data_IF_522761045058
#
_entry.id   IF_522761045058
#
_cell.length_a   1.000
_cell.length_b   1.000
_cell.length_c   1.000
_cell.angle_alpha   90.00
_cell.angle_beta   90.00
_cell.angle_gamma   90.00
#
_symmetry.space_group_name_H-M   'P 1'
#
loop_
_entity.id
_entity.type
_entity.pdbx_description
1 polymer ?
#
# COMPACT_ATOMS: atom_id res chain seq x y z
N UNK A 1 -12.33 -1.93 9.25
CA UNK A 1 -11.54 -2.57 9.72
C UNK A 1 -10.09 -2.13 10.09
N UNK A 2 -9.76 -1.84 9.27
CA UNK A 2 -7.96 -1.34 9.58
C UNK A 2 -8.52 -0.06 10.63
N UNK A 3 -9.21 0.93 10.49
CA UNK A 3 -10.02 1.90 11.59
C UNK A 3 -10.27 1.03 13.04
N UNK A 4 -10.71 0.13 13.20
CA UNK A 4 -10.87 -0.76 14.42
C UNK A 4 -9.68 -1.45 15.38
N UNK A 5 -8.68 -1.34 14.87
CA UNK A 5 -8.00 -2.09 15.02
C UNK A 5 -6.64 -1.21 15.28
N UNK A 6 -6.65 -0.01 15.04
CA UNK A 6 -5.73 1.04 15.21
C UNK A 6 -6.45 1.99 16.19
N UNK A 7 -5.91 2.53 17.34
CA UNK A 7 -6.30 3.54 18.46
C UNK A 7 -6.25 4.81 17.96
N UNK A 8 -6.90 5.70 18.36
CA UNK A 8 -6.86 7.39 18.02
C UNK A 8 -7.42 7.63 16.36
N UNK A 9 -7.52 6.56 15.82
CA UNK A 9 -7.82 6.82 14.19
C UNK A 9 -8.95 7.78 13.91
N UNK A 10 -9.33 9.12 13.85
CA UNK A 10 -9.99 9.45 13.90
C UNK A 10 -10.90 9.65 12.18
N UNK A 11 -11.87 10.30 11.70
CA UNK A 11 -12.28 10.42 10.22
C UNK A 11 -11.52 11.06 9.56
N UNK A 12 -11.15 12.29 10.00
CA UNK A 12 -9.84 13.29 8.83
C UNK A 12 -8.45 12.85 9.03
N UNK A 13 -8.13 10.96 9.76
CA UNK A 13 -7.17 10.67 9.94
C UNK A 13 -6.04 10.49 8.91
N UNK A 14 -5.21 11.15 8.16
CA UNK A 14 -4.29 11.03 7.10
C UNK A 14 -4.11 9.75 6.79
N UNK A 15 -4.08 8.90 5.80
CA UNK A 15 -3.37 7.77 5.32
C UNK A 15 -2.13 7.39 4.76
N UNK A 16 -1.72 6.39 5.59
CA UNK A 16 0.16 6.53 4.67
C UNK A 16 -0.03 5.04 4.49
N UNK A 17 0.84 4.62 3.52
CA UNK A 17 0.74 3.24 2.56
C UNK A 17 2.59 2.73 2.94
N UNK A 18 3.35 3.59 3.98
CA UNK A 18 4.59 3.82 3.93
C UNK A 18 5.29 3.02 5.18
N UNK A 19 6.14 2.47 5.31
CA UNK A 19 6.79 1.63 6.70
C UNK A 19 6.31 2.91 8.18
N UNK A 20 7.07 4.06 6.94
CA UNK A 20 7.40 5.16 8.25
C UNK A 20 6.06 6.64 8.28
N UNK A 21 5.32 6.39 9.06
CA UNK A 21 4.70 7.86 8.78
C UNK A 21 5.63 8.64 8.94
N UNK A 22 5.34 10.20 8.60
CA UNK A 22 6.24 11.35 8.72
C UNK A 22 5.65 12.01 9.86
N UNK A 23 6.62 12.72 10.77
CA UNK A 23 6.33 13.50 12.06
C UNK A 23 5.44 14.54 11.64
N UNK A 24 4.34 14.50 12.24
CA UNK A 24 3.20 15.05 12.83
C UNK A 24 3.55 15.72 13.89
N UNK A 25 2.65 17.31 13.97
CA UNK A 25 2.39 18.18 14.89
C UNK A 25 1.80 17.51 15.90
N UNK A 26 2.28 17.20 17.33
CA UNK A 26 1.47 16.85 18.69
C UNK A 26 -0.07 16.37 18.92
N UNK A 27 -0.60 17.62 17.63
CA UNK A 27 -1.96 17.94 17.56
C UNK A 27 -3.08 17.32 17.07
N UNK A 28 -2.30 16.67 15.78
CA UNK A 28 -2.63 15.58 14.76
C UNK A 28 -3.22 14.98 14.84
N UNK A 29 -4.35 14.70 14.33
CA UNK A 29 -5.21 12.97 14.54
C UNK A 29 -3.87 11.66 14.08
N UNK A 30 -4.38 10.93 14.82
CA UNK A 30 -2.95 9.99 14.77
C UNK A 30 -3.49 9.14 12.83
N UNK A 31 -2.05 8.81 12.81
CA UNK A 31 -2.24 8.25 11.11
C UNK A 31 -2.39 6.91 10.96
N UNK A 32 -3.66 6.63 9.80
CA UNK A 32 -4.00 5.46 10.14
C UNK A 32 -2.63 4.65 8.49
N UNK A 33 -2.28 3.27 9.29
CA UNK A 33 -0.98 2.69 8.56
C UNK A 33 -2.01 2.08 7.87
N UNK A 34 -1.59 1.64 6.45
CA UNK A 34 -1.95 0.53 5.80
C UNK A 34 -0.65 -0.52 5.52
N UNK A 35 0.77 -0.68 5.40
CA UNK A 35 1.40 -1.51 5.74
C UNK A 35 1.22 -2.89 5.68
N UNK A 36 0.06 -3.36 6.60
CA UNK A 36 -0.20 -4.68 7.17
C UNK A 36 -1.34 -5.37 5.91
N UNK A 37 -1.89 -4.41 5.28
CA UNK A 37 -2.98 -4.82 4.14
C UNK A 37 -2.58 -4.67 2.68
N UNK A 38 -1.20 -3.94 2.37
CA UNK A 38 -0.05 -3.83 1.65
C UNK A 38 0.69 -4.94 0.92
N UNK A 39 0.62 -5.89 -0.01
CA UNK A 39 1.43 -6.65 -0.58
C UNK A 39 2.60 -5.88 -1.00
N UNK A 40 4.08 -5.61 -0.10
CA UNK A 40 5.20 -4.88 -0.31
C UNK A 40 5.75 -5.87 -1.35
N UNK A 41 5.25 -6.58 -2.23
CA UNK A 41 6.44 -6.93 -3.19
C UNK A 41 5.88 -7.67 -4.67
N UNK A 42 5.15 -6.73 -5.16
CA UNK A 42 4.27 -6.81 -6.11
C UNK A 42 5.13 -6.92 -7.54
N UNK A 43 4.84 -8.05 -8.47
CA UNK A 43 5.81 -7.95 -9.12
C UNK A 43 5.28 -6.64 -9.91
N UNK A 44 6.30 -5.93 -10.51
CA UNK A 44 6.27 -4.57 -11.33
C UNK A 44 6.74 -5.09 -12.99
N UNK A 45 5.95 -4.23 -14.22
CA UNK A 45 6.39 -4.66 -15.41
C UNK A 45 6.70 -3.45 -15.90
N UNK A 46 7.72 -2.94 -16.68
CA UNK A 46 8.40 -1.79 -16.89
C UNK A 46 8.09 -1.93 -18.33
N UNK A 47 8.11 -0.34 -19.44
CA UNK A 47 7.79 -0.31 -20.64
C UNK A 47 9.08 -0.66 -21.33
N UNK A 48 10.07 -1.40 -20.90
CA UNK A 48 11.51 -2.10 -21.13
C UNK A 48 11.03 -3.32 -21.52
N UNK A 49 10.13 -4.00 -20.70
CA UNK A 49 9.51 -5.31 -20.51
C UNK A 49 8.97 -5.44 -22.34
N UNK A 50 9.48 -5.93 -22.54
CA UNK A 50 8.69 -6.76 -24.08
C UNK A 50 7.20 -7.51 -23.55
N UNK A 51 6.75 -7.00 -24.67
CA UNK A 51 4.91 -7.50 -24.58
C UNK A 51 4.79 -9.00 -24.74
N UNK A 52 5.60 -9.82 -24.82
CA UNK A 52 6.02 -11.41 -25.03
C UNK A 52 5.84 -11.74 -23.63
N UNK A 53 6.69 -10.62 -22.70
CA UNK A 53 7.35 -11.39 -21.32
C UNK A 53 6.16 -11.22 -20.47
N UNK A 54 5.52 -9.93 -20.70
CA UNK A 54 4.23 -9.51 -20.16
C UNK A 54 3.08 -10.60 -20.11
N UNK A 55 2.64 -10.87 -21.33
CA UNK A 55 1.76 -11.77 -21.31
C UNK A 55 1.98 -13.26 -20.72
N UNK A 56 3.59 -13.68 -20.63
CA UNK A 56 3.56 -14.71 -20.06
C UNK A 56 3.61 -14.97 -18.72
N UNK A 57 4.31 -13.72 -18.08
CA UNK A 57 3.59 -13.03 -16.78
C UNK A 57 2.71 -13.76 -15.98
N UNK A 58 1.35 -12.75 -17.02
CA UNK A 58 0.28 -12.27 -16.43
C UNK A 58 -0.66 -13.71 -16.71
N UNK A 59 0.15 -14.37 -17.29
CA UNK A 59 -0.83 -15.90 -17.93
C UNK A 59 -0.14 -17.27 -16.63
N UNK A 60 1.00 -17.09 -16.42
CA UNK A 60 1.71 -17.91 -15.10
C UNK A 60 1.30 -17.71 -13.87
N UNK A 61 1.33 -16.50 -13.61
CA UNK A 61 0.82 -15.91 -11.93
C UNK A 61 -0.33 -16.08 -11.57
N UNK A 62 -1.83 -15.95 -12.94
CA UNK A 62 -2.68 -15.64 -12.89
C UNK A 62 -3.11 -14.18 -12.20
N UNK A 63 -2.49 -13.53 -12.66
CA UNK A 63 -2.58 -12.02 -12.20
C UNK A 63 -3.85 -11.94 -13.19
N UNK A 64 -4.73 -10.91 -12.34
CA UNK A 64 -6.05 -10.09 -13.02
C UNK A 64 -6.11 -8.72 -12.91
#
# INVERSE_FOLDING_TARGET
NARRKQEGIMLNSRVYFTQHAPTLPADSPRPLKLRSILDMSPFTVTDHTPMEIVVDIFRKLGLR
#
